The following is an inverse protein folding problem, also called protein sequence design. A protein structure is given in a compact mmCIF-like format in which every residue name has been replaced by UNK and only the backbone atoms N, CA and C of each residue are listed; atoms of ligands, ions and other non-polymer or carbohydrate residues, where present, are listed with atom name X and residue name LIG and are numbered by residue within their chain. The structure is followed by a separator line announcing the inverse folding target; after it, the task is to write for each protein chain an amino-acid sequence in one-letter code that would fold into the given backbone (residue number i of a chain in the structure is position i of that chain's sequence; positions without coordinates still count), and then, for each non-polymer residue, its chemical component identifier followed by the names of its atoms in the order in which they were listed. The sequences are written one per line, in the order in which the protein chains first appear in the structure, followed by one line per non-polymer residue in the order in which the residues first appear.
data_IF_642013492505
#
_entry.id   IF_642013492505
#
_cell.length_a   1.000
_cell.length_b   1.000
_cell.length_c   1.000
_cell.angle_alpha   90.00
_cell.angle_beta   90.00
_cell.angle_gamma   90.00
#
_symmetry.space_group_name_H-M   'P 1'
#
loop_
_entity.id
_entity.type
_entity.pdbx_description
1 polymer ?
#
# COMPACT_ATOMS: atom_id res chain seq x y z
N UNK A 1 -10.89 1.97 -0.43
CA UNK A 1 -12.10 1.79 0.37
C UNK A 1 -13.29 1.55 -0.66
N UNK A 2 -13.80 0.43 -1.56
CA UNK A 2 -15.15 0.50 -2.79
C UNK A 2 -16.34 0.56 -2.47
N UNK A 3 -17.13 1.09 -2.61
CA UNK A 3 -18.65 0.82 -2.44
C UNK A 3 -18.62 -0.86 -1.44
N UNK A 4 -18.83 -0.26 -0.12
CA UNK A 4 -19.31 -1.60 0.20
C UNK A 4 -21.38 -1.73 0.00
N UNK A 5 -21.85 -2.37 -0.60
CA UNK A 5 -23.40 -2.69 -0.35
C UNK A 5 -23.48 -3.04 1.26
N UNK A 6 -24.27 -1.97 1.94
CA UNK A 6 -25.17 -2.38 3.42
C UNK A 6 -25.60 -1.35 4.49
N UNK A 7 -24.60 0.13 4.00
CA UNK A 7 -24.41 0.58 5.35
C UNK A 7 -25.15 2.29 4.71
N UNK A 8 -25.72 2.92 4.84
CA UNK A 8 -26.09 4.30 4.39
C UNK A 8 -25.25 4.70 3.53
N UNK A 9 -25.43 4.45 2.24
CA UNK A 9 -24.48 4.83 1.48
C UNK A 9 -24.89 6.13 1.01
N UNK A 10 -24.41 7.41 1.37
CA UNK A 10 -24.42 8.83 1.00
C UNK A 10 -24.59 8.97 -0.67
N UNK A 11 -25.48 9.39 -1.58
CA UNK A 11 -25.92 9.82 -2.84
C UNK A 11 -24.22 10.42 -3.09
N UNK A 12 -23.48 10.34 -4.13
CA UNK A 12 -22.66 10.97 -4.63
C UNK A 12 -23.17 12.52 -4.90
N UNK A 13 -24.01 13.15 -5.28
CA UNK A 13 -24.36 14.50 -4.70
C UNK A 13 -24.57 14.64 -3.51
N UNK A 14 -24.97 13.90 -2.13
CA UNK A 14 -24.85 14.11 -0.86
C UNK A 14 -23.20 14.13 -0.35
N UNK A 15 -22.21 13.76 -0.96
CA UNK A 15 -21.03 13.70 -0.95
C UNK A 15 -19.99 14.97 -1.44
N UNK A 16 -20.97 15.34 -2.41
CA UNK A 16 -20.78 16.75 -3.07
C UNK A 16 -21.17 17.67 -2.35
N UNK A 17 -22.19 17.78 -1.51
CA UNK A 17 -22.76 18.71 -1.00
C UNK A 17 -21.32 19.10 0.51
N UNK A 18 -21.30 17.49 1.00
CA UNK A 18 -20.50 17.18 1.97
C UNK A 18 -19.67 18.01 1.83
N UNK A 19 -19.05 17.62 1.01
CA UNK A 19 -17.41 17.93 0.72
C UNK A 19 -17.42 19.55 0.62
N UNK A 20 -18.16 20.36 0.01
CA UNK A 20 -18.63 21.94 0.08
C UNK A 20 -18.52 22.62 1.27
N UNK A 21 -19.81 22.13 1.71
CA UNK A 21 -20.55 22.65 3.07
C UNK A 21 -19.54 22.29 4.45
N UNK A 22 -18.40 21.62 4.56
CA UNK A 22 -17.07 21.44 5.41
C UNK A 22 -16.09 22.36 4.96
N UNK A 23 -16.13 22.67 3.39
CA UNK A 23 -15.19 23.62 2.98
C UNK A 23 -15.82 25.16 3.42
N UNK A 24 -16.49 25.53 3.37
CA UNK A 24 -17.57 26.49 3.95
C UNK A 24 -16.98 26.59 4.87
N UNK A 25 -17.01 26.05 6.03
CA UNK A 25 -16.44 26.36 7.58
C UNK A 25 -15.25 26.61 7.25
N UNK A 26 -14.67 26.86 6.53
CA UNK A 26 -13.01 27.46 6.80
C UNK A 26 -11.84 25.98 7.05
N UNK A 27 -12.80 24.79 6.74
CA UNK A 27 -11.56 24.37 6.89
C UNK A 27 -10.67 23.24 5.87
N UNK A 28 -9.82 22.47 6.00
CA UNK A 28 -9.09 22.22 4.85
C UNK A 28 -9.19 20.22 4.57
N UNK A 29 -10.29 20.20 3.52
CA UNK A 29 -11.08 19.17 3.71
C UNK A 29 -10.13 18.18 2.74
N UNK A 30 -10.42 16.74 2.60
CA UNK A 30 -9.57 15.69 2.22
C UNK A 30 -10.32 14.80 2.16
N UNK A 31 -10.60 14.18 0.32
CA UNK A 31 -11.32 13.46 -0.12
C UNK A 31 -10.60 12.41 -0.43
N UNK A 32 -10.62 11.45 0.38
CA UNK A 32 -9.49 10.34 0.03
C UNK A 32 -10.48 9.15 -0.68
N UNK A 33 -9.69 8.79 -1.98
CA UNK A 33 -10.22 8.16 -2.89
C UNK A 33 -9.84 6.99 -3.24
N UNK A 34 -10.23 5.04 -3.46
CA UNK A 34 -9.10 4.76 -3.88
C UNK A 34 -8.72 4.33 -5.11
N UNK A 35 -7.34 4.43 -5.91
CA UNK A 35 -6.99 4.19 -6.63
C UNK A 35 -6.90 5.75 -7.46
N UNK A 36 -7.08 5.90 -8.45
CA UNK A 36 -6.93 7.11 -9.06
C UNK A 36 -7.89 8.39 -8.81
N UNK A 37 -8.36 9.26 -8.27
CA UNK A 37 -9.64 10.56 -8.46
C UNK A 37 -10.51 10.35 -9.93
N UNK A 38 -9.28 10.40 -10.54
CA UNK A 38 -10.24 10.46 -12.03
C UNK A 38 -10.51 9.18 -13.39
N UNK A 39 -9.89 7.97 -12.81
CA UNK A 39 -10.13 6.44 -12.78
C UNK A 39 -11.23 6.08 -12.70
N UNK A 40 -12.38 5.85 -13.59
CA UNK A 40 -13.64 5.81 -12.77
C UNK A 40 -13.79 6.09 -11.46
N UNK A 41 -13.30 6.82 -10.86
CA UNK A 41 -13.51 7.12 -9.37
C UNK A 41 -14.33 8.42 -9.28
N UNK A 42 -15.19 9.44 -10.52
CA UNK A 42 -16.05 9.83 -10.03
C UNK A 42 -15.38 11.25 -10.05
N UNK A 43 -14.15 11.42 -9.72
CA UNK A 43 -13.41 12.39 -8.94
C UNK A 43 -13.62 13.86 -9.99
N UNK A 44 -13.91 13.71 -11.15
CA UNK A 44 -14.16 14.96 -12.07
C UNK A 44 -15.58 16.07 -11.94
N UNK A 45 -16.38 14.57 -11.60
CA UNK A 45 -17.75 15.22 -10.59
C UNK A 45 -17.72 15.75 -9.59
N UNK A 46 -16.72 15.43 -8.67
CA UNK A 46 -16.56 15.61 -7.61
C UNK A 46 -15.96 17.33 -7.43
N UNK A 47 -15.04 17.58 -8.39
CA UNK A 47 -14.08 18.55 -8.85
C UNK A 47 -14.69 19.93 -9.26
N UNK A 48 -15.68 19.70 -10.53
CA UNK A 48 -16.70 20.41 -10.94
C UNK A 48 -17.70 21.19 -9.90
N UNK A 49 -18.10 20.25 -9.18
CA UNK A 49 -19.23 20.55 -7.69
C UNK A 49 -18.42 21.98 -7.45
N UNK A 50 -17.42 21.39 -6.78
CA UNK A 50 -16.31 22.38 -5.76
C UNK A 50 -16.00 23.40 -6.58
N UNK A 51 -16.09 23.45 -7.89
CA UNK A 51 -15.77 24.95 -8.64
C UNK A 51 -16.96 25.76 -8.87
N UNK A 52 -17.82 24.89 -8.90
CA UNK A 52 -19.49 25.83 -9.23
C UNK A 52 -19.75 26.20 -7.93
N UNK A 53 -19.36 25.49 -6.76
CA UNK A 53 -19.40 26.71 -5.40
C UNK A 53 -18.53 27.41 -4.98
N UNK A 54 -17.84 28.11 -6.38
CA UNK A 54 -16.82 29.12 -5.62
C UNK A 54 -15.39 28.62 -4.99
N UNK A 55 -14.85 27.21 -4.66
CA UNK A 55 -13.95 26.95 -4.13
C UNK A 55 -12.88 26.22 -4.83
N UNK A 56 -11.98 26.76 -4.26
CA UNK A 56 -10.70 25.95 -5.09
C UNK A 56 -10.43 24.44 -4.75
N UNK A 57 -9.65 24.01 -5.35
CA UNK A 57 -9.61 21.86 -4.90
C UNK A 57 -7.78 21.88 -5.86
N UNK A 58 -7.07 20.61 -5.12
CA UNK A 58 -6.02 19.77 -5.88
C UNK A 58 -6.40 19.01 -5.86
N UNK A 59 -5.85 18.01 -7.14
CA UNK A 59 -6.10 16.86 -6.64
C UNK A 59 -4.78 16.24 -6.88
N UNK A 60 -4.50 14.88 -6.25
CA UNK A 60 -2.76 14.37 -6.50
C UNK A 60 -3.27 12.96 -7.13
N UNK A 61 -2.53 12.55 -7.93
CA UNK A 61 -3.03 10.99 -8.79
C UNK A 61 -2.21 10.20 -7.87
N UNK A 62 -3.47 9.05 -8.43
CA UNK A 62 -2.96 8.07 -7.56
C UNK A 62 -2.63 6.96 -8.35
N UNK A 63 -2.83 5.84 -7.90
CA UNK A 63 -2.41 4.58 -8.60
C UNK A 63 -3.16 3.93 -8.82
N UNK A 64 -3.80 3.30 -10.25
CA UNK A 64 -4.95 2.34 -10.36
C UNK A 64 -4.92 1.61 -10.56
N UNK A 65 -6.27 0.81 -10.18
CA UNK A 65 -5.94 -0.89 -10.14
C UNK A 65 -5.73 -1.51 -11.26
N UNK A 66 -6.03 -0.59 -12.34
CA UNK A 66 -5.73 -1.49 -13.42
C UNK A 66 -4.44 -1.47 -14.24
N UNK A 67 -3.76 -0.87 -13.29
CA UNK A 67 -2.32 -0.88 -13.41
C UNK A 67 -1.14 -2.09 -12.26
N UNK A 68 -1.97 -1.14 -11.19
CA UNK A 68 -1.33 -2.06 -9.93
C UNK A 68 -1.54 -3.31 -9.99
N UNK A 69 -2.67 -4.04 -10.24
CA UNK A 69 -3.38 -5.23 -9.77
C UNK A 69 -2.25 -6.03 -10.94
N UNK A 70 -1.99 -5.80 -12.21
CA UNK A 70 -1.36 -5.99 -13.18
C UNK A 70 -0.04 -6.38 -12.54
N UNK A 71 0.48 -5.66 -12.19
CA UNK A 71 2.22 -5.56 -11.99
C UNK A 71 2.25 -6.09 -10.50
N UNK A 72 1.72 -6.57 -9.76
CA UNK A 72 1.75 -7.24 -8.45
C UNK A 72 1.29 -8.63 -8.91
N UNK A 73 0.60 -8.61 -9.90
CA UNK A 73 -0.11 -10.06 -10.09
C UNK A 73 1.32 -11.07 -10.99
N UNK A 74 2.08 -10.15 -11.55
CA UNK A 74 3.00 -10.16 -12.48
C UNK A 74 2.41 -10.45 -14.00
N UNK A 75 1.51 -9.27 -14.34
CA UNK A 75 1.25 -9.62 -15.86
C UNK A 75 1.63 -8.54 -16.44
N UNK A 76 2.39 -7.94 -17.15
CA UNK A 76 2.82 -6.82 -17.50
C UNK A 76 1.47 -5.86 -18.38
N UNK A 77 1.35 -4.24 -18.09
CA UNK A 77 -0.03 -4.36 -18.30
C UNK A 77 0.53 -3.82 -19.89
N UNK A 78 2.00 -3.90 -20.75
CA UNK A 78 2.04 -3.68 -22.10
C UNK A 78 3.48 -4.76 -21.83
N UNK A 79 3.60 -4.92 -23.35
CA UNK A 79 4.83 -6.23 -23.85
C UNK A 79 5.14 -5.23 -25.35
N UNK A 80 6.08 -4.98 -25.84
CA UNK A 80 6.54 -4.86 -27.26
C UNK A 80 5.91 -5.90 -28.29
N UNK A 81 6.40 -7.39 -28.04
CA UNK A 81 5.67 -8.67 -28.92
C UNK A 81 4.24 -8.25 -28.63
N UNK A 82 3.78 -8.73 -27.88
CA UNK A 82 2.36 -9.01 -26.79
C UNK A 82 1.06 -8.17 -26.79
N UNK A 83 1.69 -6.77 -26.27
CA UNK A 83 0.71 -5.97 -26.33
C UNK A 83 1.32 -4.29 -26.55
N UNK A 84 1.17 -3.77 -27.56
CA UNK A 84 1.30 -2.64 -27.89
C UNK A 84 0.45 -1.39 -27.22
N UNK A 85 -0.85 -1.93 -26.52
CA UNK A 85 -1.78 -1.13 -26.27
C UNK A 85 -2.71 -1.80 -24.85
N UNK A 86 -3.43 -0.26 -24.13
CA UNK A 86 -3.63 -0.66 -23.31
C UNK A 86 -5.47 -0.27 -23.08
N UNK A 87 -6.66 -0.85 -22.60
CA UNK A 87 -7.81 -0.54 -22.98
C UNK A 87 -7.95 -0.69 -21.38
N UNK A 88 -8.65 0.20 -20.87
CA UNK A 88 -9.26 0.29 -19.54
C UNK A 88 -10.72 1.01 -20.20
N UNK A 89 -11.66 -0.22 -19.47
CA UNK A 89 -12.29 -0.40 -19.87
C UNK A 89 -13.98 -0.45 -18.42
N UNK A 90 -15.04 -0.40 -17.83
CA UNK A 90 -15.98 -0.32 -17.27
C UNK A 90 -16.61 -1.87 -17.67
N UNK A 91 -16.67 -2.44 -17.04
CA UNK A 91 -17.47 -4.05 -16.98
C UNK A 91 -18.86 -3.55 -16.30
N UNK A 92 -18.86 -2.35 -15.64
CA UNK A 92 -20.63 -1.81 -15.17
C UNK A 92 -21.42 -1.21 -16.31
N UNK A 93 -22.59 -1.86 -16.29
CA UNK A 93 -23.84 -0.96 -16.92
C UNK A 93 -24.47 -0.19 -16.58
N UNK A 94 -24.09 1.04 -16.63
CA UNK A 94 -24.99 2.31 -16.39
C UNK A 94 -26.88 1.73 -16.58
N UNK A 95 -27.95 1.74 -16.06
CA UNK A 95 -29.28 1.07 -15.77
C UNK A 95 -29.34 1.62 -17.71
N UNK A 96 -29.20 2.17 -18.50
CA UNK A 96 -29.67 2.96 -19.41
C UNK A 96 -28.69 2.41 -20.48
N UNK A 97 -27.65 2.19 -20.66
CA UNK A 97 -27.05 1.86 -21.19
C UNK A 97 -26.80 -0.22 -21.78
N UNK A 98 -27.25 -0.77 -22.71
CA UNK A 98 -26.57 -1.89 -23.38
C UNK A 98 -25.14 -1.56 -23.55
N UNK A 99 -24.31 -1.20 -23.33
CA UNK A 99 -22.67 -1.61 -23.65
C UNK A 99 -22.64 -3.07 -24.60
N UNK A 100 -22.12 -2.98 -25.93
CA UNK A 100 -21.88 -3.63 -26.58
C UNK A 100 -20.19 -3.53 -26.72
N UNK A 101 -20.18 -5.34 -25.95
CA UNK A 101 -18.31 -5.81 -25.45
C UNK A 101 -17.99 -6.44 -26.52
N UNK A 102 -18.30 -6.25 -28.04
CA UNK A 102 -17.79 -7.02 -28.79
C UNK A 102 -16.74 -5.82 -29.47
N UNK A 103 -16.99 -4.90 -29.74
CA UNK A 103 -16.19 -3.72 -29.84
C UNK A 103 -15.09 -4.26 -29.49
N UNK A 104 -14.64 -4.27 -28.32
CA UNK A 104 -13.33 -4.30 -27.54
C UNK A 104 -12.48 -5.71 -27.98
N UNK A 105 -13.03 -6.29 -28.54
CA UNK A 105 -12.67 -8.13 -29.02
C UNK A 105 -11.57 -7.68 -30.25
N UNK A 106 -11.83 -6.56 -31.31
CA UNK A 106 -10.89 -6.34 -32.07
C UNK A 106 -9.73 -5.21 -31.77
N UNK A 107 -9.71 -5.09 -30.71
CA UNK A 107 -8.51 -3.79 -30.14
C UNK A 107 -7.49 -4.50 -29.35
N UNK A 108 -6.26 -4.08 -30.34
CA UNK A 108 -5.36 -5.04 -29.51
C UNK A 108 -4.77 -4.91 -28.31
N UNK A 109 -3.95 -5.30 -27.96
CA UNK A 109 -3.30 -5.75 -26.57
C UNK A 109 -3.73 -6.21 -25.59
N UNK A 110 -3.34 -5.04 -24.31
CA UNK A 110 -4.41 -5.35 -23.07
C UNK A 110 -5.62 -4.78 -22.75
N UNK A 111 -6.83 -5.47 -22.88
CA UNK A 111 -7.95 -5.29 -22.10
C UNK A 111 -8.15 -5.20 -20.85
N UNK A 112 -8.80 -4.44 -19.95
CA UNK A 112 -8.36 -4.22 -18.57
C UNK A 112 -9.99 -3.77 -18.20
N UNK A 113 -10.54 -4.75 -17.49
CA UNK A 113 -12.16 -4.37 -16.66
C UNK A 113 -12.35 -4.13 -15.62
N UNK A 114 -12.58 -2.82 -14.88
CA UNK A 114 -13.15 -2.45 -13.78
C UNK A 114 -14.42 -2.67 -13.83
N UNK A 115 -14.13 -3.44 -12.62
CA UNK A 115 -16.33 -3.18 -11.89
C UNK A 115 -16.94 -4.17 -12.86
N UNK A 116 -16.07 -5.30 -13.49
CA UNK A 116 -16.88 -6.06 -14.24
C UNK A 116 -16.99 -7.91 -13.63
N UNK A 117 -16.69 -8.47 -12.49
CA UNK A 117 -16.88 -9.38 -12.09
C UNK A 117 -18.41 -9.90 -12.42
N UNK A 118 -19.44 -9.13 -11.42
CA UNK A 118 -20.69 -9.46 -11.82
C UNK A 118 -21.23 -9.55 -13.51
N UNK A 119 -20.76 -9.19 -14.45
CA UNK A 119 -20.90 -8.98 -15.56
C UNK A 119 -20.05 -9.38 -16.61
N UNK A 120 -18.70 -10.61 -15.71
CA UNK A 120 -17.95 -11.39 -16.85
C UNK A 120 -18.64 -12.32 -17.91
N UNK A 121 -19.65 -13.20 -17.32
CA UNK A 121 -20.35 -13.94 -18.38
C UNK A 121 -20.95 -13.03 -19.92
N UNK A 122 -21.40 -12.42 -19.59
CA UNK A 122 -21.94 -11.21 -20.77
C UNK A 122 -20.56 -10.79 -21.47
N UNK A 123 -19.68 -9.96 -20.44
CA UNK A 123 -18.29 -9.45 -21.52
C UNK A 123 -17.60 -10.88 -21.98
N UNK A 124 -17.53 -11.99 -21.52
CA UNK A 124 -16.84 -13.02 -22.22
C UNK A 124 -17.91 -13.46 -23.53
N UNK A 125 -19.19 -13.42 -23.24
CA UNK A 125 -19.87 -13.89 -24.72
C UNK A 125 -19.85 -12.90 -25.63
N UNK A 126 -19.88 -11.35 -25.58
CA UNK A 126 -19.87 -10.52 -26.48
C UNK A 126 -18.63 -10.53 -26.84
N UNK A 127 -16.93 -10.58 -26.35
CA UNK A 127 -16.31 -10.38 -26.62
C UNK A 127 -15.99 -11.85 -27.76
N UNK A 128 -16.11 -13.22 -27.32
CA UNK A 128 -16.24 -14.11 -28.41
C UNK A 128 -17.05 -13.58 -29.11
N UNK A 129 -18.54 -13.47 -29.77
CA UNK A 129 -19.42 -13.11 -30.08
C UNK A 129 -18.45 -11.44 -31.41
N UNK A 130 -17.60 -11.04 -30.66
CA UNK A 130 -16.82 -10.11 -31.57
C UNK A 130 -15.58 -10.63 -32.13
N UNK A 131 -14.99 -11.53 -31.81
CA UNK A 131 -14.05 -12.55 -32.91
C UNK A 131 -12.86 -12.57 -32.14
N UNK A 132 -12.73 -12.33 -30.53
CA UNK A 132 -11.69 -12.61 -29.67
C UNK A 132 -11.36 -14.04 -29.94
N UNK A 133 -9.97 -14.58 -29.88
CA UNK A 133 -9.46 -15.19 -30.04
C UNK A 133 -9.62 -16.59 -28.97
N UNK A 134 -10.89 -17.59 -28.99
CA UNK A 134 -11.10 -18.36 -27.77
C UNK A 134 -10.04 -18.74 -26.21
N UNK A 135 -8.59 -18.90 -27.31
CA UNK A 135 -7.76 -19.03 -26.28
C UNK A 135 -6.98 -18.32 -25.78
N UNK A 136 -7.48 -17.18 -25.96
CA UNK A 136 -7.04 -15.58 -25.55
C UNK A 136 -6.68 -16.00 -23.74
N UNK A 137 -5.66 -15.64 -23.61
CA UNK A 137 -5.65 -15.21 -21.72
C UNK A 137 -6.07 -14.33 -21.25
N UNK A 138 -6.94 -15.06 -19.57
CA UNK A 138 -7.56 -14.43 -19.10
C UNK A 138 -7.14 -14.11 -17.91
N UNK A 139 -7.07 -13.62 -16.94
CA UNK A 139 -6.81 -13.18 -15.36
C UNK A 139 -8.14 -12.44 -14.59
N UNK A 140 -8.09 -13.06 -13.13
CA UNK A 140 -8.74 -12.28 -12.44
C UNK A 140 -8.38 -11.58 -11.55
N UNK A 141 -7.79 -10.51 -10.99
CA UNK A 141 -7.48 -10.49 -9.63
C UNK A 141 -7.81 -9.91 -8.65
N UNK A 142 -8.35 -10.33 -7.50
CA UNK A 142 -9.36 -9.76 -6.73
C UNK A 142 -8.15 -9.36 -5.32
N UNK A 143 -8.23 -8.20 -4.74
CA UNK A 143 -8.14 -7.59 -3.73
C UNK A 143 -6.80 -7.66 -4.37
N UNK A 144 -6.27 -6.76 -5.57
CA UNK A 144 -5.15 -6.50 -6.01
C UNK A 144 -3.94 -5.71 -5.04
N UNK A 145 -2.59 -5.28 -4.93
CA UNK A 145 -1.57 -5.34 -3.92
C UNK A 145 -1.75 -5.29 -2.74
N UNK A 146 -2.82 -6.14 -2.11
CA UNK A 146 -2.76 -6.40 -0.47
C UNK A 146 -2.20 -8.04 -0.35
N UNK A 147 -2.27 -7.85 0.85
CA UNK A 147 -1.70 -9.20 1.41
C UNK A 147 -2.97 -10.78 1.50
N UNK A 148 -4.03 -10.09 0.91
CA UNK A 148 -4.94 -10.73 0.43
C UNK A 148 -5.80 -11.15 -0.82
N UNK A 149 -4.59 -10.61 -1.83
CA UNK A 149 -4.40 -11.02 -3.22
C UNK A 149 -4.61 -12.07 -3.69
N UNK A 150 -5.72 -12.56 -5.05
CA UNK A 150 -5.21 -13.42 -5.64
C UNK A 150 -5.71 -13.34 -6.75
N UNK A 151 -5.36 -14.09 -7.65
CA UNK A 151 -5.21 -14.19 -8.67
C UNK A 151 -5.63 -16.12 -9.93
N UNK A 152 -6.87 -15.72 -10.19
CA UNK A 152 -7.03 -16.47 -10.79
C UNK A 152 -7.20 -16.44 -12.79
N UNK A 153 -5.96 -17.39 -13.29
CA UNK A 153 -5.87 -17.61 -14.57
C UNK A 153 -6.76 -18.39 -15.59
N UNK A 154 -7.31 -17.96 -16.90
CA UNK A 154 -7.48 -19.03 -17.27
C UNK A 154 -7.79 -18.87 -19.49
N UNK A 155 -8.39 -19.30 -20.01
CA UNK A 155 -8.85 -18.88 -21.45
C UNK A 155 -10.31 -18.36 -21.07
N UNK A 156 -10.03 -17.16 -22.29
CA UNK A 156 -11.24 -16.58 -22.58
C UNK A 156 -12.35 -18.14 -22.90
N UNK A 157 -12.49 -18.90 -23.47
CA UNK A 157 -13.50 -20.22 -23.74
C UNK A 157 -13.39 -20.65 -22.24
N UNK A 158 -12.73 -20.95 -21.55
CA UNK A 158 -12.60 -22.01 -20.30
C UNK A 158 -13.43 -20.66 -18.96
N UNK A 159 -12.96 -20.21 -18.94
CA UNK A 159 -13.09 -18.99 -17.79
C UNK A 159 -14.34 -19.35 -16.90
N UNK A 160 -15.26 -19.26 -17.30
CA UNK A 160 -16.92 -19.62 -16.66
C UNK A 160 -16.72 -20.93 -15.92
N UNK A 161 -16.43 -21.61 -16.64
CA UNK A 161 -16.41 -23.35 -16.31
C UNK A 161 -15.12 -23.33 -15.16
N UNK A 162 -13.79 -22.88 -15.25
CA UNK A 162 -12.48 -23.33 -14.51
C UNK A 162 -12.80 -22.49 -13.29
N UNK A 163 -13.37 -21.51 -13.44
CA UNK A 163 -13.72 -20.30 -12.02
C UNK A 163 -15.01 -20.19 -11.62
N UNK A 164 -15.03 -20.63 -10.53
CA UNK A 164 -16.31 -20.35 -9.16
C UNK A 164 -16.47 -18.78 -8.79
N UNK A 165 -17.14 -17.57 -9.82
CA UNK A 165 -17.00 -16.38 -9.74
C UNK A 165 -17.65 -15.99 -8.37
N UNK A 166 -18.57 -16.76 -7.93
CA UNK A 166 -19.21 -16.16 -6.69
C UNK A 166 -18.36 -16.20 -5.54
N UNK A 167 -16.71 -17.47 -5.36
CA UNK A 167 -16.02 -17.25 -4.35
C UNK A 167 -14.84 -16.13 -4.58
N UNK A 168 -15.27 -15.43 -5.51
CA UNK A 168 -13.89 -14.52 -5.79
C UNK A 168 -14.49 -12.97 -4.91
N UNK A 169 -13.88 -12.86 -4.13
CA UNK A 169 -14.03 -11.47 -3.35
C UNK A 169 -13.58 -10.59 -3.96
N UNK A 170 -14.38 -9.01 -3.75
CA UNK A 170 -14.06 -7.80 -4.75
C UNK A 170 -13.35 -7.02 -3.67
N UNK A 171 -12.82 -6.21 -4.09
CA UNK A 171 -13.38 -5.42 -5.62
C UNK A 171 -11.93 -6.62 -6.33
N UNK A 172 -12.16 -6.64 -7.41
CA UNK A 172 -11.63 -7.42 -8.91
C UNK A 172 -11.56 -6.70 -10.17
N UNK A 173 -10.14 -7.34 -10.92
CA UNK A 173 -10.07 -6.28 -12.14
C UNK A 173 -9.65 -7.79 -12.67
N UNK A 174 -10.47 -7.62 -13.80
CA UNK A 174 -10.19 -8.72 -15.16
C UNK A 174 -9.34 -8.46 -16.37
N UNK A 175 -8.48 -9.03 -16.47
CA UNK A 175 -7.55 -8.70 -17.50
C UNK A 175 -7.52 -9.91 -18.47
N UNK A 176 -7.86 -9.23 -20.12
CA UNK A 176 -7.76 -10.10 -21.17
C UNK A 176 -6.20 -10.28 -21.67
N UNK A 177 -5.47 -10.45 -21.96
CA UNK A 177 -3.84 -9.98 -22.48
C UNK A 177 -3.58 -11.30 -23.31
N UNK A 178 -2.36 -11.36 -23.69
CA UNK A 178 -1.39 -12.40 -24.35
C UNK A 178 -0.38 -12.78 -22.86
N UNK A 179 -0.19 -11.31 -21.94
CA UNK A 179 0.64 -11.04 -20.83
C UNK A 179 0.57 -11.77 -20.06
N UNK A 180 -0.71 -12.01 -19.92
CA UNK A 180 -1.03 -13.06 -18.64
C UNK A 180 -0.18 -14.43 -18.67
N UNK A 181 0.28 -14.88 -19.68
CA UNK A 181 1.10 -16.27 -19.72
C UNK A 181 2.65 -15.92 -19.05
N UNK A 182 2.88 -14.38 -18.72
CA UNK A 182 4.42 -13.90 -18.34
C UNK A 182 4.24 -14.20 -16.54
N UNK A 183 3.00 -14.46 -16.32
CA UNK A 183 2.92 -14.58 -14.61
C UNK A 183 3.74 -15.54 -14.29
N UNK A 184 4.09 -16.39 -14.99
CA UNK A 184 4.46 -17.78 -14.65
C UNK A 184 6.05 -17.37 -13.92
N UNK A 185 6.44 -16.22 -14.77
CA UNK A 185 8.18 -16.11 -14.01
C UNK A 185 7.87 -14.90 -13.96
N UNK A 186 6.66 -13.80 -13.84
CA UNK A 186 7.16 -12.75 -13.02
C UNK A 186 6.34 -12.51 -11.51
N UNK A 187 5.81 -13.48 -11.26
CA UNK A 187 5.01 -13.62 -10.06
C UNK A 187 5.84 -13.38 -8.70
N UNK A 188 5.90 -11.76 -8.12
CA UNK A 188 7.18 -11.70 -7.14
C UNK A 188 6.30 -11.31 -6.25
N UNK A 189 5.27 -11.12 -5.91
CA UNK A 189 4.46 -10.63 -5.06
C UNK A 189 3.61 -11.20 -3.96
N UNK A 190 3.03 -12.74 -4.29
CA UNK A 190 2.52 -13.70 -3.29
C UNK A 190 3.21 -15.09 -3.27
N UNK A 191 4.10 -14.51 -3.35
CA UNK A 191 5.76 -15.54 -2.87
C UNK A 191 5.64 -15.30 -1.66
N UNK A 192 5.15 -13.97 -1.11
CA UNK A 192 5.64 -13.12 0.33
C UNK A 192 4.98 -13.69 1.81
N UNK A 193 5.50 -13.50 2.33
CA UNK A 193 4.93 -14.02 4.08
C UNK A 193 3.34 -13.51 4.32
N UNK A 194 2.92 -13.34 3.56
CA UNK A 194 1.65 -12.44 3.72
C UNK A 194 0.35 -13.33 4.35
N UNK A 195 -0.49 -12.72 5.60
CA UNK A 195 -1.09 -13.61 6.67
C UNK A 195 -0.36 -14.32 7.87
N UNK A 196 1.29 -14.47 7.92
CA UNK A 196 1.60 -14.16 8.89
C UNK A 196 1.92 -13.36 9.97
N UNK A 197 1.87 -13.72 11.34
CA UNK A 197 2.00 -12.56 12.37
C UNK A 197 3.66 -12.90 12.87
N UNK A 198 3.75 -11.30 13.13
CA UNK A 198 5.19 -11.66 14.27
C UNK A 198 4.83 -10.55 15.22
N UNK A 199 5.24 -11.15 16.43
CA UNK A 199 5.50 -9.78 17.80
C UNK A 199 6.69 -10.20 17.73
N UNK A 200 7.49 -8.36 17.84
CA UNK A 200 8.72 -8.02 18.18
C UNK A 200 8.16 -7.94 19.71
N UNK A 201 9.03 -8.46 20.99
CA UNK A 201 8.73 -8.28 22.16
C UNK A 201 10.10 -7.07 22.75
N UNK A 202 10.96 -6.71 22.34
CA UNK A 202 11.84 -5.74 22.86
C UNK A 202 11.55 -4.49 22.63
N UNK A 203 12.04 -3.00 23.49
CA UNK A 203 12.25 -1.91 23.16
C UNK A 203 11.32 -1.58 21.90
N UNK A 204 10.91 -0.42 21.75
CA UNK A 204 10.21 0.18 20.93
C UNK A 204 11.56 0.77 20.05
N UNK A 205 12.19 1.89 20.09
CA UNK A 205 12.95 2.09 19.39
C UNK A 205 14.13 1.52 18.87
N UNK A 206 14.61 -0.27 19.32
CA UNK A 206 15.41 -0.80 18.53
C UNK A 206 14.83 -2.38 17.99
N UNK A 207 13.48 -1.69 17.89
CA UNK A 207 12.31 -2.64 16.87
C UNK A 207 11.87 -2.23 15.80
N UNK A 208 11.66 -1.08 15.33
CA UNK A 208 11.38 -0.29 14.15
C UNK A 208 12.06 -0.82 13.23
N UNK A 209 13.26 -0.73 12.80
CA UNK A 209 14.11 -1.35 11.78
C UNK A 209 14.03 -2.29 11.41
N UNK A 210 13.84 -3.69 12.44
CA UNK A 210 13.35 -5.37 12.48
C UNK A 210 12.03 -4.97 11.71
N UNK A 211 10.93 -4.17 12.23
CA UNK A 211 9.53 -4.07 12.01
C UNK A 211 9.93 -3.94 10.40
N UNK A 212 10.34 -2.87 9.44
CA UNK A 212 10.44 -2.67 8.23
C UNK A 212 10.86 -3.41 7.64
N UNK A 213 12.06 -4.07 8.03
CA UNK A 213 12.41 -5.52 7.60
C UNK A 213 11.80 -6.76 6.92
N UNK A 214 10.79 -7.32 8.47
CA UNK A 214 9.83 -7.92 8.27
C UNK A 214 8.83 -7.92 7.46
N UNK A 215 8.19 -6.57 7.55
CA UNK A 215 6.95 -6.07 6.80
C UNK A 215 7.42 -5.67 4.78
N UNK A 216 8.60 -5.86 5.08
CA UNK A 216 8.76 -5.97 3.55
C UNK A 216 9.14 -7.47 2.90
N UNK A 217 9.44 -8.31 3.96
CA UNK A 217 9.00 -10.04 3.28
C UNK A 217 7.80 -10.64 3.77
N UNK A 218 6.90 -9.43 3.90
CA UNK A 218 5.25 -9.88 3.54
C UNK A 218 4.56 -9.61 5.55
N UNK A 219 5.39 -10.11 6.27
CA UNK A 219 4.89 -10.17 7.63
C UNK A 219 4.42 -9.36 8.23
N UNK A 220 3.05 -9.71 8.85
CA UNK A 220 2.27 -8.58 9.96
C UNK A 220 2.70 -8.63 11.03
N UNK A 221 3.27 -7.17 11.31
CA UNK A 221 4.60 -7.58 12.43
C UNK A 221 4.07 -6.40 13.76
N UNK A 222 3.62 -6.63 14.82
CA UNK A 222 3.38 -6.14 16.12
C UNK A 222 4.47 -5.32 17.12
N UNK A 223 4.57 -4.19 17.42
CA UNK A 223 5.74 -4.08 18.61
C UNK A 223 4.62 -4.24 20.16
N UNK A 224 5.15 -5.24 20.91
CA UNK A 224 4.69 -4.96 22.04
C UNK A 224 5.91 -5.24 23.32
N UNK A 225 6.50 -3.95 23.34
CA UNK A 225 7.07 -3.75 24.41
C UNK A 225 6.48 -4.60 25.65
N UNK A 226 7.66 -5.84 26.13
CA UNK A 226 7.71 -5.96 27.17
C UNK A 226 8.50 -5.76 28.15
N UNK A 227 9.28 -4.58 28.02
CA UNK A 227 10.27 -4.09 28.75
C UNK A 227 10.39 -2.05 28.53
N UNK A 228 10.16 -1.51 29.48
CA UNK A 228 10.25 -0.56 29.77
C UNK A 228 11.54 0.48 30.31
N UNK A 229 12.15 0.91 29.69
CA UNK A 229 13.46 1.57 29.91
C UNK A 229 12.98 3.11 30.40
N UNK A 230 13.61 3.55 31.77
CA UNK A 230 13.29 4.18 32.98
C UNK A 230 14.37 4.83 33.12
N UNK A 231 14.48 6.66 33.25
CA UNK A 231 15.91 6.44 34.10
C UNK A 231 15.95 6.96 35.41
N UNK A 232 16.98 6.72 35.88
CA UNK A 232 16.80 6.66 37.54
C UNK A 232 18.24 7.25 37.72
N UNK A 233 18.12 8.49 38.56
CA UNK A 233 19.41 9.03 39.59
C UNK A 233 20.18 10.15 38.30
N UNK A 234 19.18 10.61 37.62
CA UNK A 234 19.38 11.70 36.54
C UNK A 234 19.82 12.55 37.31
N UNK A 235 19.69 13.16 38.75
CA UNK A 235 19.84 14.84 39.57
C UNK A 235 21.04 14.29 40.33
N UNK A 236 21.10 12.99 40.60
CA UNK A 236 22.33 12.71 41.66
C UNK A 236 24.03 12.89 39.86
N UNK A 237 23.69 12.79 38.62
CA UNK A 237 24.41 12.09 37.49
C UNK A 237 24.74 13.60 36.86
N UNK A 238 23.71 14.71 37.07
CA UNK A 238 23.64 16.02 36.51
C UNK A 238 24.47 17.16 38.24
N UNK A 239 24.76 16.20 39.13
CA UNK A 239 25.76 17.04 40.09
C UNK A 239 26.85 16.43 40.00
N UNK A 240 26.75 15.20 39.23
CA UNK A 240 28.60 14.66 39.05
C UNK A 240 29.10 15.54 37.86
N UNK A 241 28.58 15.96 37.09
CA UNK A 241 29.44 16.69 35.74
C UNK A 241 29.77 17.86 36.33
N UNK A 242 28.87 18.48 37.52
CA UNK A 242 29.74 19.63 38.14
C UNK A 242 31.46 19.55 38.74
N UNK A 243 31.36 18.26 38.91
CA UNK A 243 32.80 17.77 39.71
C UNK A 243 32.81 16.27 39.20
N UNK A 244 33.63 15.91 38.04
CA UNK A 244 33.47 14.53 36.96
C UNK A 244 35.06 14.39 37.39
N UNK A 245 35.42 13.69 38.71
CA UNK A 245 36.50 13.75 39.03
C UNK A 245 37.09 11.96 39.80
N UNK A 246 36.84 11.31 38.28
CA UNK A 246 37.21 9.94 38.41
C UNK A 246 37.94 9.21 37.04
N UNK A 247 38.57 7.99 37.66
CA UNK A 247 39.41 7.55 36.78
C UNK A 247 38.88 6.97 35.43
N UNK A 248 37.97 6.16 36.01
CA UNK A 248 37.44 4.98 35.08
C UNK A 248 35.64 5.36 34.97
N UNK A 249 35.26 4.94 33.71
CA UNK A 249 33.61 5.49 33.71
C UNK A 249 33.59 3.95 32.51
N UNK A 250 32.76 3.34 33.57
CA UNK A 250 32.10 1.99 33.07
C UNK A 250 30.57 1.54 32.97
N UNK A 251 30.49 1.38 31.41
CA UNK A 251 28.68 1.23 30.94
C UNK A 251 28.67 -0.12 30.89
N UNK A 252 27.64 -0.64 31.29
CA UNK A 252 26.80 -1.85 31.37
C UNK A 252 25.87 -2.08 30.27
N UNK A 253 25.10 -1.50 29.91
CA UNK A 253 24.27 -0.89 28.77
C UNK A 253 24.25 0.20 27.68
N UNK A 254 23.64 -0.34 26.41
CA UNK A 254 23.78 0.66 25.70
C UNK A 254 22.57 1.86 25.83
N UNK A 255 21.72 1.20 26.77
CA UNK A 255 20.57 2.57 27.13
C UNK A 255 21.62 3.63 28.65
N UNK A 256 22.06 3.24 29.35
CA UNK A 256 23.00 4.09 29.37
C UNK A 256 24.02 4.61 29.45
N UNK A 257 24.52 4.58 28.46
CA UNK A 257 25.50 5.04 27.16
C UNK A 257 24.50 6.23 26.67
N UNK A 258 23.70 5.69 26.29
CA UNK A 258 22.69 6.93 25.53
C UNK A 258 22.53 8.14 26.42
N UNK A 259 21.51 7.68 27.50
CA UNK A 259 21.08 8.71 28.72
C UNK A 259 22.39 9.80 28.89
N UNK A 260 23.56 8.67 29.60
CA UNK A 260 24.66 9.79 29.59
C UNK A 260 24.57 10.52 28.78
N UNK A 261 25.04 10.31 27.86
CA UNK A 261 25.68 11.16 26.73
C UNK A 261 24.69 12.51 26.33
N UNK A 262 23.14 11.72 26.19
CA UNK A 262 22.29 13.21 26.00
C UNK A 262 22.22 13.68 27.11
N UNK A 263 22.33 13.60 28.66
CA UNK A 263 22.37 14.40 29.53
C UNK A 263 23.63 14.98 29.89
N UNK A 264 24.88 14.98 29.54
CA UNK A 264 26.20 15.56 29.43
C UNK A 264 25.84 16.64 28.50
N UNK A 265 25.60 16.23 27.30
CA UNK A 265 25.35 17.77 26.18
C UNK A 265 23.94 18.15 26.67
N UNK A 266 23.10 18.03 26.99
CA UNK A 266 22.10 19.02 27.49
C UNK A 266 22.78 20.34 28.46
N UNK A 267 23.84 20.44 28.94
CA UNK A 267 23.88 20.89 30.24
C UNK A 267 25.87 21.16 30.12
N UNK A 268 26.71 20.39 29.57
CA UNK A 268 27.71 19.93 29.64
C UNK A 268 28.90 20.40 28.54
N UNK A 269 29.77 20.42 28.70
CA UNK A 269 30.96 19.78 27.52
C UNK A 269 31.28 18.06 27.60
N UNK A 270 31.70 18.13 26.41
CA UNK A 270 31.96 16.55 26.23
C UNK A 270 33.65 16.78 26.65
N UNK A 271 34.78 17.41 26.76
CA UNK A 271 36.01 18.09 27.04
C UNK A 271 35.56 17.77 28.84
N UNK A 272 34.53 17.59 29.28
CA UNK A 272 34.46 17.66 30.85
C UNK A 272 35.00 16.86 31.53
N UNK A 273 34.49 15.22 30.30
CA UNK A 273 35.26 13.87 30.90
C UNK A 273 36.31 13.53 30.17
N UNK A 274 36.86 14.36 29.99
CA UNK A 274 38.64 14.06 28.77
C UNK A 274 39.51 13.12 29.67
N UNK A 275 39.53 13.39 30.55
CA UNK A 275 40.32 12.62 31.22
C UNK A 275 40.25 11.25 31.71
N UNK A 276 38.97 11.18 31.94
CA UNK A 276 38.69 9.54 32.52
C UNK A 276 38.70 8.32 30.86
N UNK A 277 39.04 7.22 31.65
CA UNK A 277 39.07 6.15 30.78
C UNK A 277 37.39 5.58 30.84
N UNK A 278 37.10 5.31 29.24
CA UNK A 278 35.71 4.55 29.35
C UNK A 278 35.93 3.02 28.83
N UNK A 279 35.40 2.05 29.72
CA UNK A 279 35.01 0.74 29.58
C UNK A 279 33.71 0.71 29.62
N UNK A 280 33.14 -0.60 28.70
CA UNK A 280 32.23 -1.21 28.69
C UNK A 280 32.43 -2.55 28.84
N UNK A 281 30.71 -3.66 29.43
CA UNK A 281 31.11 -4.59 29.69
C UNK A 281 29.87 -4.93 28.06
N UNK A 282 30.72 -6.22 27.68
CA UNK A 282 29.93 -6.90 26.35
C UNK A 282 30.68 -6.67 24.85
N UNK A 283 30.77 -7.74 24.37
CA UNK A 283 31.39 -7.25 22.94
C UNK A 283 30.23 -7.54 21.67
N UNK A 284 30.13 -5.90 21.66
CA UNK A 284 29.69 -5.75 20.12
C UNK A 284 29.93 -3.83 19.72
N UNK A 285 30.36 -4.05 18.89
CA UNK A 285 31.93 -3.31 18.33
C UNK A 285 32.30 -1.74 18.39
N UNK A 286 33.20 -1.65 18.89
CA UNK A 286 33.57 0.01 18.82
C UNK A 286 33.03 0.67 17.00
N UNK A 287 32.08 1.18 17.87
CA UNK A 287 31.66 2.37 16.36
C UNK A 287 33.10 3.22 16.25
N UNK A 288 33.97 3.71 15.78
CA UNK A 288 34.70 4.84 15.51
C UNK A 288 33.50 6.13 15.32
N UNK A 289 32.90 6.58 16.24
CA UNK A 289 32.89 8.27 16.43
C UNK A 289 34.41 8.75 16.71
N UNK A 290 34.82 8.95 15.46
CA UNK A 290 36.03 9.65 15.20
C UNK A 290 34.66 11.00 15.39
N UNK A 291 35.28 12.26 16.86
CA UNK A 291 35.64 13.16 16.63
C UNK A 291 36.63 13.99 15.74
#
# INVERSE_FOLDING_TARGET
MGKSMGDHVLSQDDINKLMVDKAKTGKKVVRLKGGDPYVFGRGSEEALFIKENGLEFETLPGLTSGIVCLNTAGIPASHRNMATSISFITGHRSENQNEDFKKYAKLPGTLVFYMGLKNLPNIIKDLIAGGIKKDKKIAIISNGSSPKQKVYTSTVEKVLEEIDLEKIKRPAIIVVSDTVGLREYLNYFENKNFGKKIALTRDYESTIKDKEKLEDLGFDVKIVPTIKILEKNTDLLEEKFKDFSYDYLVFTSKNAVKIFFDKLIENHDIRDIGKVKIAAIGEKPKRNRKI
#
